data_IF_294073686538
#
_entry.id   IF_294073686538
#
_cell.length_a   1.000
_cell.length_b   1.000
_cell.length_c   1.000
_cell.angle_alpha   90.00
_cell.angle_beta   90.00
_cell.angle_gamma   90.00
#
_symmetry.space_group_name_H-M   'P 1'
#
loop_
_entity.id
_entity.type
_entity.pdbx_description
1 polymer ?
#
# COMPACT_ATOMS: atom_id res chain seq x y z
N UNK A 1 21.25 -4.68 5.43
CA UNK A 1 21.00 -3.05 5.22
C UNK A 1 20.01 -2.61 5.89
N UNK A 2 19.54 -2.06 6.49
CA UNK A 2 18.69 -0.69 7.42
C UNK A 2 17.91 0.10 5.58
N UNK A 3 16.91 -0.31 4.91
CA UNK A 3 16.40 0.33 3.73
C UNK A 3 16.50 2.17 4.59
N UNK A 4 15.35 1.79 5.67
CA UNK A 4 14.69 3.02 6.27
C UNK A 4 16.05 4.44 6.53
N UNK A 5 16.81 3.86 7.04
CA UNK A 5 18.60 4.30 7.34
C UNK A 5 18.77 4.65 5.76
N UNK A 6 19.53 3.69 5.13
CA UNK A 6 19.95 4.38 3.85
C UNK A 6 19.17 5.05 2.89
N UNK A 7 17.87 5.51 3.06
CA UNK A 7 17.16 6.30 2.07
C UNK A 7 16.46 7.16 2.99
N UNK A 8 17.00 7.63 3.96
CA UNK A 8 16.34 8.22 4.96
C UNK A 8 15.11 8.75 4.93
N UNK A 9 14.08 7.23 4.93
CA UNK A 9 12.74 7.28 5.16
C UNK A 9 12.15 7.17 6.75
N UNK A 10 11.29 8.24 6.61
CA UNK A 10 10.57 8.20 8.43
C UNK A 10 9.78 7.23 8.76
N UNK A 11 9.59 6.84 10.21
CA UNK A 11 9.15 5.83 10.77
C UNK A 11 7.93 6.36 11.42
N UNK A 12 6.86 5.53 10.92
CA UNK A 12 5.26 5.85 11.72
C UNK A 12 5.24 4.60 12.79
N UNK A 13 4.67 5.11 14.28
CA UNK A 13 4.51 4.18 14.91
C UNK A 13 3.55 3.10 14.47
N UNK A 14 3.81 1.38 15.16
CA UNK A 14 3.01 0.72 14.60
C UNK A 14 1.93 0.65 15.60
N UNK A 15 0.53 0.15 15.76
CA UNK A 15 -0.26 -0.05 16.55
C UNK A 15 -0.69 -1.51 17.11
N UNK A 16 -0.54 -2.60 16.33
CA UNK A 16 -0.47 -4.16 16.87
C UNK A 16 0.45 -5.15 16.52
N UNK A 17 1.73 -4.52 15.60
CA UNK A 17 2.76 -5.56 15.09
C UNK A 17 3.93 -5.20 16.20
N UNK A 18 5.25 -4.91 15.87
CA UNK A 18 6.35 -4.92 16.24
C UNK A 18 7.17 -4.13 14.94
N UNK A 19 6.52 -3.94 14.22
CA UNK A 19 7.25 -3.59 12.59
C UNK A 19 6.93 -2.35 12.25
N UNK A 20 7.97 -1.96 11.74
CA UNK A 20 7.89 0.17 11.05
C UNK A 20 6.93 0.36 9.96
N UNK A 21 6.00 1.11 10.42
CA UNK A 21 5.33 1.83 9.40
C UNK A 21 6.27 2.70 8.56
N UNK A 22 5.92 3.09 7.27
CA UNK A 22 6.22 4.03 6.20
C UNK A 22 5.66 5.08 6.40
N UNK A 23 6.01 6.45 7.06
CA UNK A 23 5.13 7.25 7.37
C UNK A 23 4.64 8.09 6.17
N UNK A 24 5.37 8.28 5.20
CA UNK A 24 4.59 9.24 3.75
C UNK A 24 3.91 7.70 3.21
N UNK A 25 3.31 7.26 3.52
CA UNK A 25 2.90 6.53 3.07
C UNK A 25 0.98 6.46 3.28
N UNK A 26 0.42 7.01 1.72
CA UNK A 26 -1.02 7.34 1.67
C UNK A 26 -2.13 6.29 2.70
N UNK A 27 -1.84 5.04 2.65
CA UNK A 27 -2.29 3.67 3.41
C UNK A 27 -1.07 2.64 3.92
N UNK A 28 -1.51 1.89 4.87
CA UNK A 28 -0.15 0.86 5.06
C UNK A 28 -0.99 0.00 5.89
N UNK A 29 -0.96 -1.00 6.20
CA UNK A 29 -1.56 -2.59 6.47
C UNK A 29 -0.42 -3.29 7.77
N UNK A 30 -0.49 -3.28 8.93
CA UNK A 30 -0.29 -4.17 9.41
C UNK A 30 -0.48 -5.59 9.38
N UNK A 31 0.03 -5.89 9.21
CA UNK A 31 -0.11 -8.03 9.02
C UNK A 31 -0.02 -8.80 10.18
N UNK A 32 -0.62 -9.82 10.47
CA UNK A 32 0.05 -11.06 11.54
C UNK A 32 0.40 -11.95 9.99
N UNK A 33 1.24 -12.82 10.07
CA UNK A 33 1.58 -13.91 9.32
C UNK A 33 0.17 -15.07 9.61
N UNK A 34 -0.30 -15.87 8.80
CA UNK A 34 -0.77 -16.54 8.85
C UNK A 34 -0.59 -17.77 8.18
N UNK A 35 -0.07 -17.31 6.92
CA UNK A 35 0.64 -18.52 6.01
C UNK A 35 1.53 -18.37 5.11
N UNK A 36 2.71 -19.32 4.96
CA UNK A 36 3.54 -19.15 3.92
C UNK A 36 4.20 -20.14 3.34
N UNK A 37 3.69 -19.99 1.59
CA UNK A 37 4.32 -21.68 0.56
C UNK A 37 5.00 -21.25 -0.17
N UNK A 38 5.90 -22.11 -0.25
CA UNK A 38 6.81 -22.23 -1.74
C UNK A 38 6.36 -22.62 -3.03
N UNK A 39 6.73 -21.77 -4.20
CA UNK A 39 5.90 -21.72 -5.19
C UNK A 39 7.31 -21.58 -6.10
N UNK A 40 7.93 -23.00 -6.25
CA UNK A 40 9.23 -22.64 -7.09
C UNK A 40 10.43 -22.18 -6.29
N UNK A 41 10.84 -20.87 -7.27
CA UNK A 41 11.83 -20.31 -6.43
C UNK A 41 11.08 -18.69 -5.32
N UNK A 42 9.70 -19.13 -5.25
CA UNK A 42 9.00 -17.93 -4.79
C UNK A 42 8.02 -18.51 -3.35
N UNK A 43 8.43 -17.27 -2.58
CA UNK A 43 7.57 -17.79 -0.66
C UNK A 43 6.30 -16.59 -1.54
N UNK A 44 5.37 -17.34 -1.42
CA UNK A 44 3.81 -16.73 -1.16
C UNK A 44 3.55 -16.45 0.52
N UNK A 45 3.28 -15.30 0.89
CA UNK A 45 2.98 -15.29 1.97
C UNK A 45 1.69 -14.62 2.23
N UNK A 46 1.06 -14.94 2.95
CA UNK A 46 -0.58 -14.92 3.69
C UNK A 46 -0.94 -14.41 4.95
N UNK A 47 -1.49 -12.85 5.17
CA UNK A 47 -1.53 -12.37 6.42
C UNK A 47 -2.95 -11.40 6.70
N UNK A 48 -3.84 -11.60 8.04
CA UNK A 48 -4.77 -10.80 8.22
C UNK A 48 -4.28 -9.22 8.92
N UNK A 49 -4.92 -8.75 8.09
CA UNK A 49 -4.84 -7.39 8.41
C UNK A 49 -5.60 -7.19 9.86
N UNK A 50 -4.47 -6.43 10.54
CA UNK A 50 -4.67 -6.35 11.92
C UNK A 50 -4.65 -4.47 12.38
N UNK A 51 -4.03 -3.74 11.89
CA UNK A 51 -4.54 -2.84 11.57
C UNK A 51 -4.74 -1.91 10.51
N UNK A 52 -4.90 -0.70 10.10
CA UNK A 52 -5.08 0.36 8.78
C UNK A 52 -4.11 1.61 9.32
N UNK A 53 -2.99 1.59 8.71
CA UNK A 53 -2.76 3.57 8.92
C UNK A 53 -3.36 4.14 7.45
N UNK A 54 -4.12 5.23 6.87
CA UNK A 54 -4.04 5.65 6.09
C UNK A 54 -4.63 7.16 6.14
N UNK A 55 -3.84 7.90 5.53
CA UNK A 55 -4.32 9.43 5.44
C UNK A 55 -6.06 9.57 4.96
N UNK A 56 -6.49 10.18 6.04
CA UNK A 56 -7.89 10.23 5.51
C UNK A 56 -8.24 11.14 3.84
N UNK A 57 -7.58 12.03 3.47
CA UNK A 57 -7.88 12.81 2.14
C UNK A 57 -7.45 12.04 1.07
N UNK A 58 -6.80 10.97 1.72
CA UNK A 58 -6.53 9.82 0.36
C UNK A 58 -7.46 9.15 0.34
N UNK A 59 -8.72 8.72 0.72
CA UNK A 59 -10.64 8.02 0.64
C UNK A 59 -11.19 9.14 0.34
N UNK A 60 -11.91 8.88 -0.65
CA UNK A 60 -13.62 9.50 -0.69
C UNK A 60 -14.21 9.03 0.78
N UNK A 61 -15.38 9.76 1.10
CA UNK A 61 -16.50 9.34 1.77
C UNK A 61 -16.93 7.79 1.81
N UNK A 62 -17.18 7.04 0.73
CA UNK A 62 -17.21 6.12 0.37
C UNK A 62 -16.57 4.86 0.56
N UNK A 63 -15.00 5.05 0.94
CA UNK A 63 -13.71 4.20 0.96
C UNK A 63 -13.11 3.73 -0.03
N UNK A 64 -13.32 4.85 -1.42
CA UNK A 64 -12.43 4.63 -2.44
C UNK A 64 -11.83 5.45 -2.66
N UNK A 65 -10.72 5.11 -3.11
CA UNK A 65 -9.07 5.69 -3.22
C UNK A 65 -9.38 6.80 -4.09
N UNK A 66 -8.82 8.29 -3.58
CA UNK A 66 -9.26 9.76 -4.44
C UNK A 66 -8.23 9.66 -5.04
N UNK A 67 -7.93 9.34 -6.26
CA UNK A 67 -7.06 9.69 -7.51
C UNK A 67 -7.05 11.04 -7.77
N UNK A 68 -7.32 11.91 -6.81
CA UNK A 68 -7.24 13.74 -6.77
C UNK A 68 -6.28 13.79 -6.26
N UNK A 69 -6.39 13.14 -5.26
CA UNK A 69 -5.65 13.58 -3.88
C UNK A 69 -4.01 12.72 -4.04
N UNK A 70 -4.06 10.99 -4.36
CA UNK A 70 -3.02 10.21 -4.57
C UNK A 70 -3.17 9.98 -5.97
N UNK A 71 -1.42 9.66 -6.58
CA UNK A 71 -1.20 9.25 -7.32
C UNK A 71 -0.57 7.84 -7.20
N UNK A 72 -0.94 6.87 -7.27
CA UNK A 72 -0.38 5.34 -6.98
C UNK A 72 0.58 5.15 -8.38
N UNK A 73 1.48 4.55 -7.37
CA UNK A 73 2.76 3.90 -8.14
C UNK A 73 2.64 2.69 -8.61
N UNK A 74 2.25 2.22 -10.28
CA UNK A 74 2.31 1.08 -10.57
C UNK A 74 3.45 1.23 -11.42
N UNK A 75 4.62 -0.18 -11.59
CA UNK A 75 5.62 -0.68 -12.04
C UNK A 75 4.95 -1.81 -13.06
N UNK A 76 5.32 -1.40 -14.41
CA UNK A 76 4.95 -1.78 -15.68
C UNK A 76 5.84 -3.16 -16.06
N UNK A 77 7.38 -2.76 -15.72
CA UNK A 77 8.35 -3.71 -16.28
C UNK A 77 10.02 -2.68 -15.40
N UNK A 78 11.12 -3.70 -15.62
CA UNK A 78 12.19 -2.73 -14.91
C UNK A 78 12.34 -1.61 -15.38
N UNK A 79 12.27 -0.33 -14.84
CA UNK A 79 13.13 0.56 -15.07
C UNK A 79 11.66 1.89 -15.45
N UNK A 80 9.94 1.25 -15.61
CA UNK A 80 9.14 1.48 -16.34
C UNK A 80 7.86 1.72 -15.48
N UNK A 81 7.55 2.85 -14.91
CA UNK A 81 6.66 3.20 -14.23
C UNK A 81 5.60 3.90 -14.85
N UNK A 82 4.11 3.65 -14.34
CA UNK A 82 3.29 4.83 -14.40
C UNK A 82 1.91 5.10 -13.27
N UNK A 83 1.39 6.07 -13.77
CA UNK A 83 0.65 6.62 -12.67
C UNK A 83 -0.82 7.09 -13.25
N UNK A 84 -2.05 6.87 -12.35
CA UNK A 84 -3.46 6.92 -12.67
C UNK A 84 -3.45 8.45 -13.08
N UNK A 85 -4.11 9.20 -14.60
CA UNK A 85 -4.18 10.21 -15.18
C UNK A 85 -5.50 10.25 -15.34
N UNK A 86 -6.32 10.92 -14.02
CA UNK A 86 -7.64 11.53 -14.00
C UNK A 86 -8.35 11.40 -15.06
N UNK A 87 -7.66 12.01 -15.94
CA UNK A 87 -8.54 12.44 -17.41
C UNK A 87 -8.76 10.94 -18.21
N UNK A 88 -7.93 9.56 -17.88
CA UNK A 88 -7.47 8.59 -18.11
C UNK A 88 -8.39 7.33 -17.99
N UNK A 89 -8.85 7.55 -16.56
CA UNK A 89 -9.16 6.48 -15.57
C UNK A 89 -10.65 6.83 -15.12
N UNK A 90 -11.42 5.84 -15.89
CA UNK A 90 -12.76 6.33 -15.83
C UNK A 90 -13.60 5.19 -14.48
N UNK A 91 -13.55 5.55 -13.35
CA UNK A 91 -14.42 4.99 -12.71
C UNK A 91 -16.01 4.58 -13.22
N UNK A 92 -15.93 3.09 -13.09
CA UNK A 92 -17.41 2.92 -13.38
C UNK A 92 -17.96 1.67 -11.70
N UNK A 93 -19.14 2.48 -11.32
CA UNK A 93 -19.52 1.73 -10.09
C UNK A 93 -20.74 1.06 -10.84
N UNK A 94 -20.44 -0.58 -10.27
CA UNK A 94 -20.87 -1.49 -10.31
C UNK A 94 -22.41 -1.72 -9.31
N UNK A 95 -23.57 -1.42 -9.84
CA UNK A 95 -24.91 -1.94 -9.10
C UNK A 95 -24.96 -3.27 -8.76
N UNK A 96 -25.15 -3.56 -7.37
CA UNK A 96 -25.65 -4.54 -7.00
C UNK A 96 -26.78 -4.69 -6.86
#
# INVERSE_FOLDING_TARGET
>A
MDEFKAFNIEREKHLRTAVPVLKDAYAAHERKLVDSRHYGDHIWVFGDIVAVHFIEEAFTPKGMLNLKAVKPFLHLRPDCYVSADRKCVNFRQGGT
#
